data_IF_886706460932
#
_entry.id   IF_886706460932
#
_cell.length_a   1.000
_cell.length_b   1.000
_cell.length_c   1.000
_cell.angle_alpha   90.00
_cell.angle_beta   90.00
_cell.angle_gamma   90.00
#
_symmetry.space_group_name_H-M   'P 1'
#
loop_
_entity.id
_entity.type
_entity.pdbx_description
1 polymer ?
#
# COMPACT_ATOMS: atom_id res chain seq x y z
N UNK A 1 -6.94 24.89 -26.80
CA UNK A 1 -6.35 24.16 -27.74
C UNK A 1 -6.96 22.71 -28.24
N UNK A 2 -7.23 22.94 -29.64
CA UNK A 2 -7.81 21.98 -30.44
C UNK A 2 -7.43 20.42 -30.14
N UNK A 3 -7.51 19.75 -29.12
CA UNK A 3 -7.30 18.60 -28.94
C UNK A 3 -6.90 17.27 -29.83
N UNK A 4 -5.37 17.89 -30.24
CA UNK A 4 -4.46 16.76 -31.14
C UNK A 4 -3.45 17.09 -30.79
N UNK A 5 -3.04 16.05 -29.59
CA UNK A 5 -2.15 15.66 -28.76
C UNK A 5 -1.60 14.30 -29.24
N UNK A 6 -1.91 13.82 -30.12
CA UNK A 6 -0.75 12.52 -30.51
C UNK A 6 0.30 12.46 -29.15
N UNK A 7 0.22 11.91 -28.43
CA UNK A 7 1.49 11.93 -27.48
C UNK A 7 2.18 10.79 -28.60
N UNK A 8 4.08 11.40 -27.88
CA UNK A 8 4.91 10.32 -28.58
C UNK A 8 4.82 8.78 -28.41
N UNK A 9 4.14 8.49 -27.27
CA UNK A 9 3.74 6.64 -26.46
C UNK A 9 2.42 6.32 -27.98
N UNK A 10 1.85 7.28 -28.59
CA UNK A 10 0.35 6.96 -29.50
C UNK A 10 0.94 6.91 -30.76
N UNK A 11 1.43 7.53 -31.04
CA UNK A 11 2.52 7.65 -32.43
C UNK A 11 3.36 5.91 -32.87
N UNK A 12 3.68 5.97 -31.43
CA UNK A 12 4.68 4.89 -31.25
C UNK A 12 3.77 3.47 -31.56
N UNK A 13 2.80 3.72 -30.74
CA UNK A 13 1.44 2.57 -30.82
C UNK A 13 0.95 1.95 -32.01
N UNK A 14 1.10 3.33 -32.64
CA UNK A 14 0.38 3.23 -34.02
C UNK A 14 1.51 2.75 -35.31
N UNK A 15 2.61 2.95 -35.06
CA UNK A 15 3.72 2.32 -36.18
C UNK A 15 4.28 1.16 -36.09
N UNK A 16 4.07 0.89 -34.53
CA UNK A 16 4.41 -0.82 -33.93
C UNK A 16 3.29 -1.33 -34.24
N UNK A 17 1.59 -1.39 -34.39
CA UNK A 17 0.74 -1.73 -34.55
C UNK A 17 0.44 -2.73 -33.25
N UNK A 18 0.82 -2.07 -32.01
CA UNK A 18 0.41 -2.64 -30.55
C UNK A 18 -1.01 -2.43 -30.19
N UNK A 19 -1.39 -3.27 -30.03
CA UNK A 19 -2.53 -3.65 -29.09
C UNK A 19 -2.75 -2.58 -27.99
N UNK A 20 -2.22 -1.72 -27.47
CA UNK A 20 -2.19 -1.29 -25.97
C UNK A 20 -1.17 -0.03 -26.04
N UNK A 21 -1.38 1.31 -25.96
CA UNK A 21 -0.27 1.79 -25.29
C UNK A 21 0.26 1.86 -24.12
N UNK A 22 0.16 0.61 -23.30
CA UNK A 22 0.64 0.20 -22.36
C UNK A 22 1.79 -0.65 -22.78
N UNK A 23 1.84 -0.85 -23.75
CA UNK A 23 3.45 -1.78 -24.36
C UNK A 23 4.37 -1.03 -25.24
N UNK A 24 4.03 0.45 -25.09
CA UNK A 24 5.28 0.90 -25.87
C UNK A 24 5.17 2.62 -24.68
N UNK A 25 4.55 2.67 -23.68
CA UNK A 25 5.11 3.59 -22.96
C UNK A 25 5.97 3.37 -21.86
N UNK A 26 7.05 4.31 -21.99
CA UNK A 26 8.12 3.74 -21.14
C UNK A 26 8.15 3.92 -19.63
N UNK A 27 7.24 4.45 -19.21
CA UNK A 27 6.98 4.65 -17.81
C UNK A 27 5.33 4.57 -17.35
N UNK A 28 5.16 2.80 -17.14
CA UNK A 28 3.72 2.64 -16.73
C UNK A 28 3.21 3.31 -16.00
N UNK A 29 1.90 4.18 -16.02
CA UNK A 29 0.90 4.72 -15.75
C UNK A 29 -0.31 4.24 -15.18
N UNK A 30 -0.86 3.85 -13.69
CA UNK A 30 -2.09 3.32 -13.38
C UNK A 30 -3.18 4.21 -14.32
N UNK A 31 -4.50 4.19 -13.79
CA UNK A 31 -5.97 4.55 -13.87
C UNK A 31 -6.08 6.21 -13.78
N UNK A 32 -5.14 6.03 -12.46
CA UNK A 32 -5.18 7.47 -11.91
C UNK A 32 -4.14 8.41 -12.35
N UNK A 33 -3.73 8.29 -13.20
CA UNK A 33 -2.35 8.85 -13.59
C UNK A 33 -1.34 9.23 -12.93
N UNK A 34 -1.42 8.01 -12.34
CA UNK A 34 0.10 7.69 -11.25
C UNK A 34 1.22 6.39 -12.09
N UNK A 35 2.17 7.39 -11.60
CA UNK A 35 3.45 6.48 -12.09
C UNK A 35 4.26 5.79 -10.71
N UNK A 36 4.27 4.56 -10.93
CA UNK A 36 4.99 3.68 -9.54
C UNK A 36 6.39 3.78 -9.57
N UNK A 37 6.92 3.89 -10.77
CA UNK A 37 8.27 4.63 -10.62
C UNK A 37 9.19 5.37 -10.54
N UNK A 38 8.09 6.16 -10.45
CA UNK A 38 8.67 7.60 -10.47
C UNK A 38 8.18 8.12 -9.36
N UNK A 39 6.91 7.70 -8.51
CA UNK A 39 6.36 8.58 -7.46
C UNK A 39 5.40 9.56 -7.88
N UNK A 40 4.94 10.19 -9.07
CA UNK A 40 4.57 10.98 -10.08
C UNK A 40 2.97 11.10 -10.05
N UNK A 41 1.75 12.12 -9.68
CA UNK A 41 2.43 13.14 -9.74
C UNK A 41 3.15 13.79 -8.45
N UNK A 42 4.14 14.26 -8.37
CA UNK A 42 4.91 15.20 -7.08
C UNK A 42 4.61 16.39 -6.64
N UNK A 43 4.88 17.07 -6.21
CA UNK A 43 4.66 18.33 -5.47
C UNK A 43 6.49 18.91 -6.88
N UNK A 44 5.86 19.97 -7.11
CA UNK A 44 7.05 20.92 -7.37
C UNK A 44 7.80 21.94 -6.49
N UNK A 45 9.39 21.89 -6.42
CA UNK A 45 10.26 22.62 -5.88
C UNK A 45 10.44 24.09 -5.83
N UNK A 46 10.35 24.92 -4.80
CA UNK A 46 10.37 26.07 -5.01
C UNK A 46 11.37 26.76 -5.77
N UNK A 47 12.28 26.28 -6.04
CA UNK A 47 13.46 26.58 -7.21
C UNK A 47 13.05 26.71 -8.61
N UNK A 48 12.02 25.97 -8.92
CA UNK A 48 11.75 25.83 -10.26
C UNK A 48 10.47 26.47 -10.28
N UNK A 49 9.68 26.86 -9.69
CA UNK A 49 8.53 27.75 -9.72
C UNK A 49 9.01 29.50 -9.49
N UNK A 50 10.39 29.26 -8.52
CA UNK A 50 11.17 30.92 -8.37
C UNK A 50 11.70 31.02 -9.76
N UNK A 51 12.18 30.23 -10.45
CA UNK A 51 12.64 30.10 -12.38
C UNK A 51 11.75 30.72 -12.92
N UNK A 52 10.74 29.79 -12.81
CA UNK A 52 9.67 30.56 -13.66
C UNK A 52 8.63 31.57 -13.45
N UNK A 53 8.64 32.29 -11.67
CA UNK A 53 8.12 33.68 -11.38
C UNK A 53 7.13 32.88 -10.83
N UNK A 54 6.31 31.67 -10.43
CA UNK A 54 5.05 31.25 -10.64
C UNK A 54 5.03 31.18 -8.99
N UNK A 55 5.88 31.83 -7.99
CA UNK A 55 5.41 32.00 -6.72
C UNK A 55 6.18 30.84 -6.07
N UNK A 56 6.68 31.24 -4.57
CA UNK A 56 7.11 30.11 -3.30
C UNK A 56 5.67 29.61 -2.53
N UNK A 57 5.10 30.87 -2.32
CA UNK A 57 3.92 30.28 -1.75
C UNK A 57 2.91 28.88 -2.38
N UNK A 58 3.08 28.55 -3.73
CA UNK A 58 2.16 27.78 -4.15
C UNK A 58 3.56 26.24 -3.95
N UNK A 59 4.28 26.13 -3.88
CA UNK A 59 5.53 25.33 -3.56
C UNK A 59 5.03 24.52 -2.55
N UNK A 60 5.28 25.73 -1.56
CA UNK A 60 4.97 25.29 0.12
C UNK A 60 3.20 24.25 0.08
N UNK A 61 2.53 25.19 -0.17
CA UNK A 61 1.00 24.72 -0.18
C UNK A 61 0.63 22.86 -1.05
N UNK A 62 1.50 23.14 -2.46
CA UNK A 62 1.47 22.04 -2.77
C UNK A 62 2.24 20.70 -2.53
N UNK A 63 3.36 20.94 -1.44
CA UNK A 63 3.91 20.24 -1.02
C UNK A 63 3.01 19.59 0.66
N UNK A 64 2.49 20.07 0.83
CA UNK A 64 1.64 20.17 2.24
C UNK A 64 0.51 19.49 2.00
N UNK A 65 -0.61 19.53 0.66
CA UNK A 65 -1.24 19.06 -0.10
C UNK A 65 -0.47 17.07 -0.04
N UNK A 66 0.25 17.43 -0.73
CA UNK A 66 0.97 16.27 -1.34
C UNK A 66 0.81 15.36 -0.60
N UNK A 67 1.76 15.50 0.66
CA UNK A 67 2.26 14.66 1.90
C UNK A 67 0.94 14.47 2.98
N UNK A 68 -0.14 15.22 2.45
CA UNK A 68 -1.47 14.58 2.89
C UNK A 68 -2.35 13.84 2.59
N UNK A 69 -1.80 13.70 1.18
CA UNK A 69 -2.44 12.11 0.47
C UNK A 69 -2.10 11.31 0.55
N UNK A 70 -0.64 11.29 0.47
CA UNK A 70 0.41 10.52 0.94
C UNK A 70 0.05 9.40 2.27
N UNK A 71 -0.04 10.82 3.07
CA UNK A 71 -0.85 10.29 4.53
C UNK A 71 -2.09 9.32 4.45
N UNK A 72 -2.62 9.50 4.13
CA UNK A 72 -3.97 9.19 3.88
C UNK A 72 -3.83 7.76 3.58
N UNK A 73 -3.39 7.27 2.15
CA UNK A 73 -3.11 6.59 1.46
C UNK A 73 -2.32 5.46 1.93
N UNK A 74 -1.56 5.74 2.87
CA UNK A 74 -0.55 5.04 3.50
C UNK A 74 -1.54 3.93 5.03
N UNK A 75 -2.42 5.00 5.29
CA UNK A 75 -3.20 4.49 6.25
C UNK A 75 -4.10 3.78 6.07
N UNK A 76 -5.18 3.62 4.49
CA UNK A 76 -5.74 2.77 3.81
C UNK A 76 -5.40 1.69 3.12
N UNK A 77 -4.37 2.14 2.91
CA UNK A 77 -3.24 0.30 2.41
C UNK A 77 -2.84 -0.37 3.70
N UNK A 78 -2.78 0.41 4.90
CA UNK A 78 -2.46 -0.40 5.81
C UNK A 78 -3.47 -1.38 6.53
N UNK A 79 -4.90 -0.75 6.36
CA UNK A 79 -5.53 -1.09 7.02
C UNK A 79 -6.37 -2.36 5.82
N UNK A 80 -6.00 -1.59 4.87
CA UNK A 80 -6.94 -3.31 3.60
C UNK A 80 -5.67 -4.34 3.53
N UNK A 81 -4.59 -3.93 3.83
CA UNK A 81 -3.44 -5.24 3.89
C UNK A 81 -3.66 -6.03 5.73
N UNK A 82 -4.45 -5.14 6.30
CA UNK A 82 -4.49 -5.52 7.85
C UNK A 82 -6.42 -5.91 8.02
N UNK A 83 -6.97 -6.00 7.04
CA UNK A 83 -8.74 -6.68 6.63
C UNK A 83 -9.37 -5.54 7.93
N UNK A 84 -8.79 -4.48 7.83
CA UNK A 84 -9.72 -3.29 8.41
C UNK A 84 -10.46 -2.40 7.71
N UNK A 85 -11.76 -2.27 8.29
CA UNK A 85 -12.32 -1.54 7.60
C UNK A 85 -13.04 -0.03 8.43
N UNK A 86 -12.15 0.87 8.10
CA UNK A 86 -12.46 2.35 8.99
C UNK A 86 -13.86 3.14 8.15
N UNK A 87 -14.31 3.78 9.07
CA UNK A 87 -15.00 5.02 8.96
C UNK A 87 -14.18 5.58 8.48
N UNK A 88 -15.05 7.09 8.00
CA UNK A 88 -14.07 8.61 7.46
C UNK A 88 -13.47 9.07 8.61
N UNK A 89 -14.59 9.00 10.06
CA UNK A 89 -13.87 9.71 10.95
C UNK A 89 -13.05 9.12 11.94
N UNK A 90 -12.85 7.81 11.57
CA UNK A 90 -11.84 7.07 12.38
C UNK A 90 -10.18 7.26 11.41
N UNK A 91 -10.43 7.11 10.03
CA UNK A 91 -9.23 7.27 8.94
C UNK A 91 -8.93 8.54 9.29
N UNK A 92 -9.28 9.63 9.54
CA UNK A 92 -9.09 11.03 9.89
C UNK A 92 -8.16 11.32 11.33
N UNK A 93 -8.60 10.37 12.26
CA UNK A 93 -8.06 9.75 13.61
C UNK A 93 -6.40 9.13 13.51
N UNK A 94 -6.63 7.91 12.42
CA UNK A 94 -5.72 7.04 12.76
C UNK A 94 -4.47 7.45 11.62
N UNK A 95 -4.73 8.36 10.90
CA UNK A 95 -4.13 8.98 9.46
C UNK A 95 -3.19 10.00 10.56
N UNK A 96 -3.64 10.93 11.54
CA UNK A 96 -3.09 11.61 12.53
C UNK A 96 -1.70 10.78 13.43
N UNK A 97 -2.75 9.90 14.02
CA UNK A 97 -1.82 8.81 15.62
C UNK A 97 -0.83 8.08 14.65
N UNK A 98 -1.57 7.80 13.58
CA UNK A 98 -0.16 6.70 12.87
C UNK A 98 1.19 7.54 12.02
N UNK A 99 0.94 8.77 11.92
CA UNK A 99 2.17 10.04 11.58
C UNK A 99 2.90 10.15 12.85
N UNK A 100 2.53 10.15 13.46
CA UNK A 100 2.97 10.64 15.12
C UNK A 100 4.27 9.42 15.21
N UNK A 101 3.34 8.08 14.87
CA UNK A 101 4.10 6.64 15.14
C UNK A 101 5.52 6.59 14.57
N UNK A 102 4.99 6.78 13.09
CA UNK A 102 6.12 6.74 11.71
C UNK A 102 7.38 7.87 12.01
N UNK A 103 6.67 9.15 12.42
CA UNK A 103 7.80 10.06 12.52
C UNK A 103 8.55 9.73 14.15
N UNK A 104 8.09 9.47 14.99
CA UNK A 104 8.77 8.83 16.21
C UNK A 104 9.79 7.39 15.86
N UNK A 105 9.30 6.43 15.14
CA UNK A 105 10.25 5.55 14.17
C UNK A 105 11.56 5.80 13.56
N UNK A 106 11.32 6.75 12.61
CA UNK A 106 12.10 7.84 11.86
C UNK A 106 13.34 8.44 12.71
N UNK A 107 12.92 8.72 13.93
CA UNK A 107 14.16 9.04 15.24
C UNK A 107 15.15 8.16 15.07
N UNK A 108 14.81 6.70 15.38
CA UNK A 108 14.99 5.63 15.75
C UNK A 108 16.48 5.51 14.09
N UNK A 109 15.85 6.05 13.27
CA UNK A 109 17.20 5.40 12.37
C UNK A 109 17.85 6.35 12.34
N UNK A 110 18.36 7.30 12.75
CA UNK A 110 19.29 8.47 12.98
C UNK A 110 20.56 7.38 14.00
N UNK A 111 20.20 6.38 14.90
CA UNK A 111 21.01 5.61 15.96
C UNK A 111 21.27 4.92 14.82
N UNK A 112 22.64 4.90 14.07
CA UNK A 112 23.72 4.12 13.57
C UNK A 112 23.59 2.97 14.79
N UNK A 113 22.85 2.07 14.98
CA UNK A 113 23.17 0.93 16.10
C UNK A 113 22.87 -0.66 15.21
N UNK A 114 24.34 -1.05 14.76
CA UNK A 114 24.53 -2.70 14.48
C UNK A 114 23.50 -3.30 15.75
N UNK A 115 21.79 -3.64 15.33
CA UNK A 115 21.71 -4.45 16.31
C UNK A 115 22.19 -6.10 16.42
N UNK A 116 22.22 -6.12 17.93
CA UNK A 116 22.60 -7.66 17.61
C UNK A 116 21.85 -8.84 17.75
N UNK A 117 21.95 -9.75 16.97
CA UNK A 117 21.09 -10.39 16.78
C UNK A 117 20.47 -10.83 17.68
N UNK A 118 18.50 -10.81 17.67
CA UNK A 118 17.90 -11.17 18.83
C UNK A 118 18.39 -12.45 19.16
N UNK A 119 18.69 -12.76 20.17
CA UNK A 119 18.84 -13.96 20.94
C UNK A 119 17.44 -15.15 20.70
N UNK A 120 18.18 -16.12 19.40
CA UNK A 120 16.95 -17.19 20.26
C UNK A 120 17.50 -18.15 21.25
N UNK A 121 16.30 -18.18 22.30
CA UNK A 121 16.78 -18.68 23.26
C UNK A 121 16.30 -20.06 23.39
N UNK A 122 15.94 -20.49 22.22
CA UNK A 122 15.61 -21.90 21.81
C UNK A 122 16.82 -22.76 20.79
N UNK A 123 17.03 -23.87 21.15
CA UNK A 123 18.62 -24.65 20.88
C UNK A 123 17.79 -24.33 19.09
N UNK A 124 19.27 -24.01 18.20
CA UNK A 124 18.70 -24.00 16.76
C UNK A 124 18.42 -25.72 15.72
N UNK A 125 18.06 -26.55 16.55
CA UNK A 125 17.42 -27.86 16.31
C UNK A 125 16.56 -28.32 15.33
N UNK A 126 16.50 -28.70 14.08
CA UNK A 126 14.75 -28.67 13.42
C UNK A 126 13.87 -29.62 14.48
N UNK A 127 12.99 -28.98 14.79
CA UNK A 127 12.18 -29.67 15.04
C UNK A 127 10.54 -30.31 14.44
N UNK A 128 11.15 -31.10 14.05
CA UNK A 128 10.45 -32.19 13.42
C UNK A 128 9.67 -33.13 14.07
N UNK A 129 8.06 -33.00 13.49
CA UNK A 129 7.09 -33.60 13.97
C UNK A 129 7.02 -35.13 13.15
N UNK A 130 6.87 -36.17 14.15
CA UNK A 130 6.96 -37.48 13.16
C UNK A 130 5.57 -37.68 12.72
N UNK A 131 5.57 -38.26 11.40
CA UNK A 131 4.40 -38.26 10.68
C UNK A 131 3.57 -39.75 11.57
N UNK A 132 3.21 -39.40 12.90
CA UNK A 132 1.81 -40.10 13.14
C UNK A 132 0.56 -39.22 13.29
N UNK A 133 -0.55 -40.16 12.80
CA UNK A 133 -2.16 -39.63 13.13
C UNK A 133 -2.21 -39.37 14.48
N UNK A 134 -2.72 -38.04 14.98
CA UNK A 134 -2.81 -37.94 15.98
C UNK A 134 -4.57 -38.40 16.43
N UNK A 135 -5.40 -38.00 17.43
CA UNK A 135 -6.28 -38.23 17.74
C UNK A 135 -6.68 -36.83 17.11
N UNK A 136 -8.19 -36.62 16.01
CA UNK A 136 -8.74 -34.91 16.10
C UNK A 136 -9.70 -34.86 17.10
N UNK A 137 -10.01 -33.76 17.64
CA UNK A 137 -11.30 -33.07 18.17
C UNK A 137 -12.46 -33.61 17.87
N UNK A 138 -13.45 -33.97 18.35
CA UNK A 138 -14.52 -34.22 18.01
C UNK A 138 -15.95 -33.35 17.42
N UNK A 139 -15.97 -33.23 16.36
CA UNK A 139 -17.15 -32.15 15.43
C UNK A 139 -17.75 -30.91 16.16
N UNK A 140 -18.18 -31.42 17.21
CA UNK A 140 -19.18 -30.69 18.22
C UNK A 140 -18.10 -29.90 18.85
N UNK A 141 -17.16 -30.04 19.27
CA UNK A 141 -16.13 -29.38 19.93
C UNK A 141 -15.83 -28.12 19.21
N UNK A 142 -15.61 -28.81 17.62
CA UNK A 142 -14.75 -27.99 16.95
C UNK A 142 -15.16 -27.13 16.40
N UNK A 143 -16.92 -26.78 16.29
CA UNK A 143 -17.69 -26.05 15.73
C UNK A 143 -18.57 -25.12 16.86
N UNK A 144 -18.05 -25.44 18.41
CA UNK A 144 -18.70 -24.90 19.30
C UNK A 144 -18.56 -23.36 19.37
N UNK A 145 -17.81 -22.98 18.99
CA UNK A 145 -17.63 -21.46 18.52
C UNK A 145 -17.66 -20.53 17.17
N UNK A 146 -18.14 -21.57 15.99
CA UNK A 146 -18.29 -21.16 15.06
C UNK A 146 -19.47 -20.22 14.75
N UNK A 147 -18.92 -18.58 14.29
CA UNK A 147 -20.30 -17.97 13.98
C UNK A 147 -21.34 -18.31 13.92
N UNK A 148 -21.53 -19.50 12.15
CA UNK A 148 -22.73 -20.21 11.82
C UNK A 148 -22.22 -21.38 11.18
N UNK A 149 -22.97 -21.88 11.30
CA UNK A 149 -23.09 -23.63 11.41
C UNK A 149 -23.94 -24.14 10.37
N UNK A 150 -24.24 -25.12 8.95
CA UNK A 150 -24.89 -25.88 8.70
C UNK A 150 -24.16 -27.22 8.43
N UNK A 151 -24.72 -27.87 9.57
CA UNK A 151 -24.50 -29.59 9.84
C UNK A 151 -22.80 -29.72 10.32
N UNK A 152 -21.99 -30.29 9.86
CA UNK A 152 -21.05 -30.23 9.55
C UNK A 152 -19.75 -29.05 8.91
N UNK A 153 -20.44 -28.22 8.54
CA UNK A 153 -19.94 -27.02 7.98
C UNK A 153 -19.75 -25.54 8.73
N UNK A 154 -18.50 -25.12 8.92
CA UNK A 154 -18.61 -23.43 9.07
C UNK A 154 -18.91 -22.73 7.52
N UNK A 155 -20.04 -21.91 7.82
CA UNK A 155 -20.96 -21.21 6.78
C UNK A 155 -19.98 -19.59 6.51
N UNK A 156 -19.51 -19.15 5.32
CA UNK A 156 -19.20 -18.00 5.05
C UNK A 156 -19.99 -17.14 3.90
N UNK A 157 -20.42 -16.11 3.43
CA UNK A 157 -20.63 -15.22 2.89
C UNK A 157 -19.66 -15.47 1.18
N UNK A 158 -20.04 -15.42 0.26
CA UNK A 158 -19.95 -16.25 -0.53
C UNK A 158 -18.83 -14.85 -1.57
N UNK A 159 -18.03 -15.34 -2.12
CA UNK A 159 -16.83 -13.66 -2.26
C UNK A 159 -16.99 -13.21 -3.45
N UNK A 160 -17.09 -14.64 -4.22
CA UNK A 160 -17.24 -13.97 -5.30
C UNK A 160 -18.91 -14.71 -6.46
N UNK A 161 -18.91 -14.17 -7.56
CA UNK A 161 -20.12 -15.04 -8.48
C UNK A 161 -19.57 -15.65 -9.16
#
# INVERSE_FOLDING_TARGET
HAGFAFGVDRLCMLLLGAPSLREVIAFPKTKDARCPLTGAPDYVDASQLEALKLGVSVAETGREEHVRTLRREAVENAALLSMLTLSPGEEERMSREFAAIVDFAGELAGLQREAPPRPRTVPETQFLRPDEPGESLPIDEVLMNASTVAGRLITVPKTFD
#
